data_IF_131478605592
#
_entry.id   IF_131478605592
#
_cell.length_a   1.000
_cell.length_b   1.000
_cell.length_c   1.000
_cell.angle_alpha   90.00
_cell.angle_beta   90.00
_cell.angle_gamma   90.00
#
_symmetry.space_group_name_H-M   'P 1'
#
loop_
_entity.id
_entity.type
_entity.pdbx_description
1 polymer ?
#
# COMPACT_ATOMS: atom_id res chain seq x y z
N UNK A 1 -10.26 9.92 -32.43
CA UNK A 1 -9.60 10.94 -31.52
C UNK A 1 -10.10 10.80 -30.64
N UNK A 2 -10.07 9.78 -29.33
CA UNK A 2 -10.60 9.77 -28.23
C UNK A 2 -10.83 10.53 -27.25
N UNK A 3 -11.53 11.23 -26.50
CA UNK A 3 -11.59 12.47 -25.73
C UNK A 3 -11.19 12.39 -24.34
N UNK A 4 -10.63 11.63 -23.92
CA UNK A 4 -9.72 11.03 -22.30
C UNK A 4 -8.49 12.12 -22.95
N UNK A 5 -7.85 12.33 -23.75
CA UNK A 5 -6.28 12.93 -23.91
C UNK A 5 -6.40 14.25 -22.62
N UNK A 6 -7.26 14.91 -22.70
CA UNK A 6 -7.41 16.26 -21.99
C UNK A 6 -6.75 16.16 -20.49
N UNK A 7 -6.94 15.29 -19.60
CA UNK A 7 -6.53 14.95 -18.24
C UNK A 7 -5.34 14.14 -17.91
N UNK A 8 -4.58 13.86 -18.73
CA UNK A 8 -3.32 13.08 -18.71
C UNK A 8 -1.91 13.97 -18.46
N UNK A 9 -2.03 14.46 -17.96
CA UNK A 9 -0.78 15.57 -17.20
C UNK A 9 0.58 14.36 -17.36
N UNK A 10 1.10 14.24 -18.32
CA UNK A 10 2.47 13.66 -18.69
C UNK A 10 3.71 14.33 -17.41
N UNK A 11 3.46 15.16 -17.33
CA UNK A 11 4.95 16.78 -16.72
C UNK A 11 4.41 16.60 -15.65
N UNK A 12 3.63 15.69 -14.95
CA UNK A 12 3.34 15.84 -13.24
C UNK A 12 4.83 14.39 -13.25
N UNK A 13 5.40 14.55 -11.79
CA UNK A 13 5.94 13.55 -11.52
C UNK A 13 5.18 12.30 -10.82
N UNK A 14 4.91 11.06 -11.43
CA UNK A 14 4.08 10.17 -10.67
C UNK A 14 5.02 8.93 -10.08
N UNK A 15 5.03 8.05 -8.74
CA UNK A 15 6.06 7.17 -8.26
C UNK A 15 5.72 6.41 -9.98
N UNK A 16 7.16 5.62 -9.92
CA UNK A 16 7.39 4.06 -11.09
C UNK A 16 6.72 3.04 -9.99
N UNK A 17 6.21 2.19 -11.42
CA UNK A 17 5.89 1.18 -10.81
C UNK A 17 7.14 0.50 -9.45
N UNK A 18 7.96 0.42 -10.31
CA UNK A 18 9.04 -0.07 -8.62
C UNK A 18 9.35 0.68 -7.63
N UNK A 19 9.07 2.36 -7.96
CA UNK A 19 8.93 2.69 -6.32
C UNK A 19 7.64 2.36 -5.29
N UNK A 20 6.35 2.32 -6.07
CA UNK A 20 5.14 1.66 -5.57
C UNK A 20 5.17 0.05 -4.98
N UNK A 21 6.00 -0.51 -5.51
CA UNK A 21 6.54 -2.01 -4.98
C UNK A 21 7.77 -2.10 -4.34
N UNK A 22 8.43 -1.62 -4.14
CA UNK A 22 9.51 -0.99 -2.51
C UNK A 22 8.43 -0.37 -1.89
N UNK A 23 7.81 0.97 -1.84
CA UNK A 23 7.33 0.68 -0.79
C UNK A 23 5.70 -0.36 -0.38
N UNK A 24 5.37 -0.91 -0.90
CA UNK A 24 4.40 -2.10 -0.34
C UNK A 24 5.61 -2.96 0.47
N UNK A 25 6.64 -3.30 0.15
CA UNK A 25 7.13 -4.64 0.64
C UNK A 25 8.18 -3.79 1.71
N UNK A 26 7.99 -2.91 2.26
CA UNK A 26 8.68 -1.96 3.22
C UNK A 26 7.17 -1.77 4.18
N UNK A 27 5.79 -1.32 3.18
CA UNK A 27 4.64 -1.65 4.32
C UNK A 27 4.82 -2.93 5.17
N UNK A 28 4.82 -4.19 4.04
CA UNK A 28 4.59 -5.12 4.81
C UNK A 28 5.78 -6.02 5.76
N UNK A 29 7.15 -5.63 5.89
CA UNK A 29 8.24 -5.95 6.48
C UNK A 29 7.65 -4.75 7.79
N UNK A 30 6.96 -3.46 8.23
CA UNK A 30 6.81 -3.12 8.70
C UNK A 30 5.36 -3.44 9.91
N UNK A 31 4.28 -4.37 8.86
CA UNK A 31 3.61 -5.07 9.67
C UNK A 31 3.69 -5.90 10.77
N UNK A 32 4.55 -6.37 10.08
CA UNK A 32 5.44 -7.94 10.37
C UNK A 32 6.07 -7.83 11.96
N UNK A 33 6.55 -6.76 11.91
CA UNK A 33 7.54 -5.90 12.77
C UNK A 33 6.54 -5.64 13.71
N UNK A 34 5.36 -4.82 13.82
CA UNK A 34 4.29 -4.27 14.31
C UNK A 34 3.75 -5.62 15.07
N UNK A 35 3.75 -6.98 14.96
CA UNK A 35 3.47 -8.27 15.33
C UNK A 35 2.46 -8.63 14.71
N UNK A 36 1.91 -8.71 13.23
CA UNK A 36 0.95 -9.06 12.20
C UNK A 36 1.67 -10.20 11.86
N UNK A 37 1.45 -11.69 11.36
CA UNK A 37 1.65 -12.50 11.31
C UNK A 37 2.11 -12.55 9.68
N UNK A 38 3.19 -13.05 8.66
CA UNK A 38 3.25 -12.48 7.74
C UNK A 38 2.37 -13.06 6.74
N UNK A 39 1.75 -14.78 7.11
CA UNK A 39 0.84 -15.10 6.19
C UNK A 39 -0.57 -13.76 5.91
N UNK A 40 -0.76 -13.21 6.88
CA UNK A 40 -1.72 -12.19 7.18
C UNK A 40 -2.07 -11.11 6.21
N UNK A 41 -0.35 -10.86 6.61
CA UNK A 41 0.22 -9.31 5.30
C UNK A 41 0.12 -9.95 3.70
N UNK A 42 0.74 -10.97 3.55
CA UNK A 42 0.42 -11.72 2.28
C UNK A 42 -0.73 -11.49 1.56
N UNK A 43 -1.87 -12.14 2.32
CA UNK A 43 -3.23 -12.04 1.86
C UNK A 43 -3.72 -10.57 1.65
N UNK A 44 -3.24 -9.71 2.48
CA UNK A 44 -3.89 -8.39 2.53
C UNK A 44 -3.64 -7.34 1.54
N UNK A 45 -5.07 -6.71 0.84
CA UNK A 45 -4.77 -5.59 -0.21
C UNK A 45 -4.17 -4.53 -0.02
N UNK A 46 -3.65 -4.15 -0.98
CA UNK A 46 -2.51 -2.75 -1.19
C UNK A 46 -3.73 -1.38 -0.05
N UNK A 47 -4.36 -1.14 -0.01
CA UNK A 47 -4.97 0.15 0.72
C UNK A 47 -5.19 -0.60 2.21
N UNK A 48 -5.48 -2.15 2.35
CA UNK A 48 -5.62 -2.08 3.79
C UNK A 48 -4.38 -2.22 4.88
N UNK A 49 -3.26 -2.39 3.77
CA UNK A 49 -1.84 -2.74 4.17
C UNK A 49 -1.50 -1.00 4.69
N UNK A 50 -1.91 -0.08 3.70
CA UNK A 50 -1.60 1.26 4.09
C UNK A 50 -2.08 1.96 5.16
N UNK A 51 -3.36 1.57 5.55
CA UNK A 51 -4.45 2.01 6.59
C UNK A 51 -4.15 1.89 7.69
N UNK A 52 -3.24 0.37 8.08
CA UNK A 52 -2.67 -0.06 9.05
C UNK A 52 -1.60 0.63 9.57
N UNK A 53 -0.86 0.51 8.25
CA UNK A 53 0.50 1.39 8.76
C UNK A 53 0.21 2.95 9.36
N UNK A 54 -1.00 3.29 8.71
CA UNK A 54 -1.82 4.72 9.40
C UNK A 54 -1.66 5.33 10.59
N UNK A 55 -2.79 4.08 10.95
CA UNK A 55 -3.62 3.60 11.87
C UNK A 55 -2.94 2.10 12.70
N UNK A 56 -1.95 2.36 13.10
CA UNK A 56 -1.32 0.90 14.14
C UNK A 56 -2.62 0.64 15.52
N UNK A 57 -3.45 1.36 15.50
CA UNK A 57 -4.16 0.79 16.79
C UNK A 57 -5.48 0.08 16.33
N UNK A 58 -5.75 -0.09 14.75
CA UNK A 58 -6.72 -0.89 14.15
C UNK A 58 -6.20 -2.08 14.08
N UNK A 59 -4.72 -2.30 14.50
CA UNK A 59 -3.89 -3.85 13.74
C UNK A 59 -4.33 -4.99 15.05
N UNK A 60 -5.27 -4.75 16.02
CA UNK A 60 -5.69 -5.71 17.16
C UNK A 60 -6.83 -5.89 16.66
N UNK A 61 -7.72 -5.13 15.89
CA UNK A 61 -9.01 -5.95 15.41
C UNK A 61 -8.91 -6.64 14.36
N UNK A 62 -7.64 -6.40 13.72
CA UNK A 62 -7.63 -7.32 12.40
C UNK A 62 -7.05 -8.60 12.62
N UNK A 63 -6.00 -8.87 13.86
CA UNK A 63 -5.27 -9.80 13.93
C UNK A 63 -6.19 -10.70 14.97
N UNK A 64 -6.96 -10.25 15.84
CA UNK A 64 -8.02 -10.96 16.37
C UNK A 64 -8.96 -11.67 15.52
#
# INVERSE_FOLDING_TARGET
MSRNVRNNDTTRPRKSGAAKNRRLLEHRRRLVALGVPEEKVLQMDHPRIRKLIAKPSLIKSFVQ
#
